data_IF_289933088283
#
_entry.id   IF_289933088283
#
_cell.length_a   1.000
_cell.length_b   1.000
_cell.length_c   1.000
_cell.angle_alpha   90.00
_cell.angle_beta   90.00
_cell.angle_gamma   90.00
#
_symmetry.space_group_name_H-M   'P 1'
#
loop_
_entity.id
_entity.type
_entity.pdbx_description
1 polymer ?
#
# COMPACT_ATOMS: atom_id res chain seq x y z
N UNK A 1 0.38 -15.11 -0.04
CA UNK A 1 1.37 -15.07 -0.83
C UNK A 1 0.09 -14.71 -2.19
N UNK A 2 -0.77 -15.74 -2.23
CA UNK A 2 -1.49 -16.19 -3.60
C UNK A 2 -2.27 -15.47 -3.95
N UNK A 3 -3.03 -14.59 -3.37
CA UNK A 3 -4.15 -13.66 -3.73
C UNK A 3 -3.13 -12.28 -4.18
N UNK A 4 -1.95 -12.13 -3.48
CA UNK A 4 -1.16 -10.88 -4.25
C UNK A 4 -0.89 -11.02 -5.23
N UNK A 5 -0.08 -12.40 -5.20
CA UNK A 5 0.15 -12.73 -6.66
C UNK A 5 -0.87 -12.38 -8.16
N UNK A 6 -1.95 -13.45 -7.55
CA UNK A 6 -3.22 -12.70 -8.29
C UNK A 6 -3.24 -10.86 -8.54
N UNK A 7 -3.27 -10.67 -7.96
CA UNK A 7 -3.11 -9.00 -7.67
C UNK A 7 -2.32 -8.01 -8.84
N UNK A 8 -0.95 -8.72 -8.86
CA UNK A 8 0.10 -8.47 -9.58
C UNK A 8 -0.51 -8.92 -11.27
N UNK A 9 -1.19 -10.35 -11.07
CA UNK A 9 -1.38 -10.60 -12.26
C UNK A 9 -2.81 -9.47 -13.26
N UNK A 10 -3.32 -8.69 -12.29
CA UNK A 10 -4.65 -8.24 -12.78
C UNK A 10 -4.01 -6.83 -13.08
N UNK A 11 -3.06 -6.62 -12.84
CA UNK A 11 -2.24 -5.20 -12.92
C UNK A 11 -1.94 -5.56 -14.36
N UNK A 12 -1.76 -6.36 -15.35
CA UNK A 12 -0.98 -7.13 -16.43
C UNK A 12 0.03 -6.01 -16.98
N UNK A 13 0.84 -5.85 -16.03
CA UNK A 13 2.29 -5.05 -16.14
C UNK A 13 3.64 -5.93 -16.87
N UNK A 14 2.98 -5.98 -18.05
CA UNK A 14 4.05 -6.64 -18.91
C UNK A 14 4.84 -8.21 -18.74
N UNK A 15 3.83 -8.69 -18.30
CA UNK A 15 4.20 -10.19 -17.31
C UNK A 15 5.13 -10.35 -16.44
N UNK A 16 4.84 -9.47 -15.09
CA UNK A 16 5.54 -8.96 -14.01
C UNK A 16 5.25 -10.47 -13.62
N UNK A 17 4.11 -10.87 -13.58
CA UNK A 17 3.53 -12.38 -12.51
C UNK A 17 4.68 -13.37 -12.98
N UNK A 18 4.99 -13.50 -14.62
CA UNK A 18 5.80 -14.75 -15.11
C UNK A 18 7.43 -14.49 -14.65
N UNK A 19 7.78 -12.85 -14.39
CA UNK A 19 8.81 -12.76 -13.82
C UNK A 19 9.23 -12.76 -12.48
N UNK A 20 8.28 -12.49 -11.75
CA UNK A 20 8.24 -12.88 -10.38
C UNK A 20 8.08 -14.23 -10.26
N UNK A 21 7.79 -15.25 -10.83
CA UNK A 21 7.95 -16.83 -10.74
C UNK A 21 9.11 -17.23 -11.29
N UNK A 22 9.65 -16.31 -11.91
CA UNK A 22 11.44 -17.16 -12.90
C UNK A 22 12.37 -16.33 -11.63
N UNK A 23 12.14 -15.43 -11.07
CA UNK A 23 12.60 -14.61 -10.04
C UNK A 23 12.84 -15.73 -8.43
N UNK A 24 11.66 -16.37 -8.54
CA UNK A 24 11.24 -17.43 -7.17
C UNK A 24 12.02 -18.86 -7.86
N UNK A 25 12.37 -19.39 -9.02
CA UNK A 25 13.35 -20.50 -9.20
C UNK A 25 14.10 -20.30 -9.13
N UNK A 26 15.25 -19.20 -9.38
CA UNK A 26 16.22 -18.57 -9.44
C UNK A 26 17.11 -17.57 -8.76
N UNK A 27 16.69 -17.71 -7.16
CA UNK A 27 16.98 -16.94 -6.23
C UNK A 27 18.29 -16.96 -5.99
N UNK A 28 19.36 -17.86 -6.02
CA UNK A 28 20.83 -18.57 -5.82
C UNK A 28 21.30 -17.77 -6.47
N UNK A 29 20.60 -17.06 -7.61
CA UNK A 29 21.30 -16.48 -8.94
C UNK A 29 21.71 -14.63 -8.36
N UNK A 30 20.98 -14.59 -7.64
CA UNK A 30 20.83 -13.02 -6.73
C UNK A 30 21.45 -13.01 -5.65
N UNK A 31 22.13 -11.76 -5.49
CA UNK A 31 23.14 -11.44 -4.27
C UNK A 31 22.01 -10.89 -2.81
N UNK A 32 20.55 -10.27 -3.74
CA UNK A 32 19.81 -9.63 -2.78
C UNK A 32 18.56 -10.07 -3.03
N UNK A 33 17.44 -10.10 -2.06
CA UNK A 33 16.39 -10.34 -2.31
C UNK A 33 15.55 -9.24 -2.84
N UNK A 34 14.41 -9.44 -4.18
CA UNK A 34 14.11 -8.49 -4.58
C UNK A 34 12.53 -8.91 -4.29
N UNK A 35 12.07 -7.49 -4.04
CA UNK A 35 10.66 -7.01 -3.71
C UNK A 35 9.77 -6.08 -4.57
N UNK A 36 8.71 -6.76 -4.58
CA UNK A 36 7.50 -5.91 -5.59
C UNK A 36 6.40 -5.31 -4.05
N UNK A 37 6.26 -3.95 -4.72
CA UNK A 37 5.28 -3.35 -3.64
C UNK A 37 4.33 -4.57 -3.20
N UNK A 38 3.15 -4.56 -4.41
CA UNK A 38 1.78 -5.65 -4.40
C UNK A 38 2.04 -6.75 -3.70
N UNK A 39 2.96 -7.33 -4.07
CA UNK A 39 3.67 -8.73 -3.34
C UNK A 39 4.12 -8.45 -1.70
N UNK A 40 4.52 -7.58 -1.30
CA UNK A 40 5.39 -7.23 -0.15
C UNK A 40 4.60 -6.01 1.04
N UNK A 41 3.62 -5.89 0.94
CA UNK A 41 2.99 -5.01 1.70
C UNK A 41 1.49 -5.40 2.94
N UNK A 42 1.60 -5.00 3.66
CA UNK A 42 0.42 -5.40 4.05
C UNK A 42 -0.80 -4.01 4.45
N UNK A 43 -1.98 -4.13 5.10
CA UNK A 43 -2.62 -3.03 5.38
C UNK A 43 -3.90 -3.59 6.34
N UNK A 44 -4.00 -2.56 7.47
CA UNK A 44 -4.27 -3.23 8.63
C UNK A 44 -6.19 -3.13 8.28
N UNK A 45 -6.69 -2.67 7.29
CA UNK A 45 -7.88 -3.04 6.82
C UNK A 45 -8.60 -2.16 5.79
N UNK A 46 -9.53 -2.01 5.22
CA UNK A 46 -10.39 -1.81 3.61
C UNK A 46 -10.08 -0.21 4.29
N UNK A 47 -10.33 0.72 5.07
CA UNK A 47 -10.11 2.26 5.17
C UNK A 47 -8.63 2.83 4.91
N UNK A 48 -8.00 2.15 5.32
CA UNK A 48 -6.16 2.03 5.31
C UNK A 48 -6.25 1.89 3.57
N UNK A 49 -6.35 0.59 2.89
CA UNK A 49 -6.19 0.62 1.51
C UNK A 49 -7.08 1.49 0.49
N UNK A 50 -8.07 2.07 1.45
CA UNK A 50 -8.91 2.98 0.00
C UNK A 50 -7.85 4.49 0.44
N UNK A 51 -7.64 4.73 1.54
CA UNK A 51 -6.95 5.97 1.81
C UNK A 51 -5.26 6.02 0.74
N UNK A 52 -4.44 4.32 0.71
CA UNK A 52 -3.43 4.21 0.36
C UNK A 52 -4.07 4.28 -1.71
N UNK A 53 -5.07 3.88 -1.68
CA UNK A 53 -5.09 3.93 -3.50
C UNK A 53 -5.67 5.61 -4.43
N UNK A 54 -5.69 6.27 -3.20
CA UNK A 54 -5.82 7.85 -3.44
C UNK A 54 -4.59 8.44 -3.26
N UNK A 55 -3.27 7.85 -2.82
CA UNK A 55 -2.16 8.10 -2.48
C UNK A 55 -0.97 7.59 -3.45
N UNK A 56 -1.42 6.11 -3.93
CA UNK A 56 -0.11 5.79 -4.69
C UNK A 56 -0.87 5.70 -6.15
N UNK A 57 0.26 5.60 -7.47
CA UNK A 57 0.28 5.75 -8.29
C UNK A 57 0.17 3.93 -8.71
N UNK A 58 -0.91 3.28 -9.86
CA UNK A 58 -1.13 2.23 -10.17
C UNK A 58 0.25 1.54 -11.09
N UNK A 59 1.22 2.54 -11.30
CA UNK A 59 2.45 2.02 -12.16
C UNK A 59 3.48 1.90 -10.93
N UNK A 60 3.34 2.36 -9.43
CA UNK A 60 4.85 2.08 -8.60
C UNK A 60 4.33 0.62 -7.41
N UNK A 61 2.90 0.47 -7.81
CA UNK A 61 2.69 -1.14 -6.96
C UNK A 61 3.20 -2.47 -7.45
N UNK A 62 3.61 -2.36 -9.10
CA UNK A 62 4.22 -3.89 -9.41
C UNK A 62 6.04 -3.26 -9.87
N UNK A 63 5.93 -2.48 -9.21
CA UNK A 63 7.90 -1.80 -9.38
C UNK A 63 8.53 -3.19 -8.92
N UNK A 64 9.93 -3.41 -9.56
CA UNK A 64 10.67 -4.47 -9.16
C UNK A 64 12.04 -3.64 -8.53
N UNK A 65 11.96 -4.02 -7.19
CA UNK A 65 12.99 -3.47 -6.88
C UNK A 65 14.29 -4.07 -5.56
N UNK A 66 15.51 -3.73 -6.51
CA UNK A 66 16.55 -4.55 -6.11
C UNK A 66 17.35 -4.30 -5.66
N UNK A 67 18.16 -4.81 -4.73
CA UNK A 67 19.44 -4.91 -3.89
C UNK A 67 20.84 -3.81 -4.48
N UNK A 68 20.62 -4.51 -5.65
CA UNK A 68 22.12 -3.99 -6.62
C UNK A 68 21.57 -3.85 -8.00
N UNK A 69 22.73 -3.23 -8.96
CA UNK A 69 22.68 -2.98 -10.10
C UNK A 69 23.13 -4.38 -11.29
N UNK A 70 23.77 -5.41 -10.50
CA UNK A 70 24.19 -6.54 -11.07
C UNK A 70 22.81 -8.12 -10.71
N UNK A 71 21.88 -7.69 -9.82
CA UNK A 71 20.86 -7.97 -9.59
C UNK A 71 19.85 -7.84 -10.44
N UNK A 72 19.72 -6.53 -10.66
CA UNK A 72 18.70 -5.54 -11.65
C UNK A 72 18.72 -5.96 -13.20
N UNK A 73 20.20 -6.74 -13.79
CA UNK A 73 20.60 -6.76 -14.45
C UNK A 73 20.00 -8.19 -14.85
N UNK A 74 20.05 -8.82 -14.23
CA UNK A 74 19.65 -10.58 -14.77
C UNK A 74 18.06 -10.56 -14.99
N UNK A 75 16.92 -9.52 -14.24
CA UNK A 75 15.89 -9.82 -14.69
C UNK A 75 15.26 -9.09 -15.57
N UNK A 76 16.54 -7.73 -15.99
CA UNK A 76 16.10 -6.74 -16.90
C UNK A 76 17.05 -7.03 -18.25
N UNK A 77 17.63 -8.06 -18.23
CA UNK A 77 18.03 -8.47 -19.77
C UNK A 77 17.23 -8.80 -20.74
N UNK A 78 17.45 -8.49 -22.47
CA UNK A 78 16.71 -8.57 -23.20
C UNK A 78 16.30 -9.54 -23.50
N UNK A 79 16.88 -10.42 -23.30
CA UNK A 79 16.52 -11.59 -23.76
C UNK A 79 15.51 -12.79 -23.04
N UNK A 80 14.99 -11.74 -21.90
CA UNK A 80 13.54 -12.18 -21.00
C UNK A 80 11.94 -11.60 -21.85
N UNK A 81 11.36 -12.86 -21.90
CA UNK A 81 9.96 -11.75 -22.53
C UNK A 81 9.26 -10.84 -22.26
N UNK A 82 9.35 -9.95 -20.95
CA UNK A 82 8.65 -9.17 -20.11
C UNK A 82 9.73 -8.37 -20.13
N UNK A 83 8.95 -7.00 -19.51
CA UNK A 83 9.45 -5.63 -19.66
C UNK A 83 8.73 -5.05 -18.28
N UNK A 84 10.43 -4.78 -16.97
CA UNK A 84 9.75 -4.94 -16.09
C UNK A 84 10.14 -3.47 -15.88
N UNK A 85 8.84 -2.70 -14.89
CA UNK A 85 9.57 -1.21 -14.26
C UNK A 85 10.36 -1.76 -13.08
N UNK A 86 11.92 -1.33 -12.75
CA UNK A 86 12.68 -1.74 -11.89
C UNK A 86 13.38 -0.30 -11.59
N UNK A 87 13.86 -0.60 -10.13
CA UNK A 87 14.83 0.49 -9.64
C UNK A 87 15.63 -0.37 -8.52
N UNK A 88 16.75 0.31 -8.57
CA UNK A 88 18.12 -0.06 -7.39
C UNK A 88 17.86 0.43 -6.26
N UNK A 89 17.60 -0.09 -4.79
CA UNK A 89 17.66 0.69 -3.37
C UNK A 89 18.72 -0.53 -2.27
N UNK A 90 19.62 -0.28 -2.65
CA UNK A 90 21.00 -0.70 -1.69
C UNK A 90 20.38 -0.83 -0.39
N UNK A 91 20.35 -1.95 0.17
CA UNK A 91 20.11 -1.96 1.97
C UNK A 91 20.83 -0.69 2.36
N UNK A 92 22.26 -0.33 2.21
CA UNK A 92 22.87 0.57 2.83
C UNK A 92 22.41 1.84 2.97
N UNK A 93 21.16 2.29 1.77
CA UNK A 93 20.68 3.36 1.81
C UNK A 93 19.50 3.40 1.76
N UNK A 94 19.10 2.93 2.64
CA UNK A 94 17.23 2.14 3.39
C UNK A 94 17.86 3.55 4.73
N UNK A 95 16.98 4.72 4.72
CA UNK A 95 17.35 5.71 5.80
C UNK A 95 15.97 5.63 6.23
N UNK A 96 15.95 4.48 7.38
CA UNK A 96 14.72 3.77 8.37
C UNK A 96 14.22 5.11 9.22
N UNK A 97 14.90 5.86 9.94
CA UNK A 97 15.05 7.12 10.52
C UNK A 97 13.76 8.18 9.82
N UNK A 98 13.86 8.65 8.23
CA UNK A 98 13.04 9.15 7.80
C UNK A 98 11.78 8.56 7.59
N UNK A 99 11.17 7.40 8.20
CA UNK A 99 10.21 6.40 8.01
C UNK A 99 9.42 6.55 9.27
N UNK A 100 10.08 7.06 10.45
CA UNK A 100 9.42 7.15 11.70
C UNK A 100 8.88 8.67 11.62
N UNK A 101 7.51 8.88 11.94
CA UNK A 101 7.03 10.04 11.72
C UNK A 101 5.75 10.02 13.20
N UNK A 102 5.60 11.82 13.27
CA UNK A 102 4.91 12.09 14.84
C UNK A 102 4.51 13.33 14.35
N UNK A 103 3.19 13.18 14.46
CA UNK A 103 2.52 14.35 14.38
C UNK A 103 2.61 15.80 15.63
N UNK A 104 2.57 16.75 14.83
CA UNK A 104 2.64 17.73 16.07
C UNK A 104 1.69 18.29 16.68
N UNK A 105 1.71 18.76 17.98
CA UNK A 105 0.35 19.65 18.68
C UNK A 105 -0.43 19.72 17.83
N UNK A 106 -0.17 20.63 16.90
CA UNK A 106 -0.82 21.74 16.22
C UNK A 106 -1.50 20.89 15.08
N UNK A 107 -1.36 19.76 14.42
CA UNK A 107 -1.83 18.64 13.63
C UNK A 107 -3.00 17.49 14.30
N UNK A 108 -2.62 17.64 15.58
CA UNK A 108 -3.46 16.74 16.54
C UNK A 108 -4.91 17.73 16.58
N UNK A 109 -4.74 18.83 16.94
CA UNK A 109 -5.95 19.88 17.17
C UNK A 109 -6.12 20.19 15.81
N UNK A 110 -6.05 19.84 14.46
CA UNK A 110 -6.71 20.32 13.46
C UNK A 110 -7.17 18.31 12.59
N UNK A 111 -7.39 17.36 14.02
CA UNK A 111 -8.33 16.37 13.65
C UNK A 111 -7.01 15.20 13.01
N UNK A 112 -6.28 15.63 12.67
CA UNK A 112 -4.90 14.46 12.20
C UNK A 112 -4.80 13.71 13.27
N UNK A 113 -4.48 12.38 12.62
CA UNK A 113 -4.63 11.13 13.57
C UNK A 113 -3.28 10.44 13.21
N UNK A 114 -2.82 9.92 12.00
CA UNK A 114 -1.53 9.86 11.94
C UNK A 114 -0.90 10.08 10.23
N UNK A 115 0.11 9.24 9.67
CA UNK A 115 0.55 9.53 8.35
C UNK A 115 0.10 8.42 7.40
N UNK A 116 0.95 9.11 6.24
CA UNK A 116 0.26 7.90 5.43
C UNK A 116 1.09 6.36 5.23
N UNK A 117 2.38 6.84 6.20
CA UNK A 117 3.12 5.70 6.05
C UNK A 117 2.55 4.77 7.27
N UNK A 118 1.92 4.77 7.81
CA UNK A 118 0.76 4.32 8.96
C UNK A 118 0.10 3.05 8.94
N UNK A 119 -0.24 3.56 7.44
CA UNK A 119 -1.25 3.15 6.79
C UNK A 119 -1.42 1.31 6.14
N UNK A 120 0.56 0.90 6.54
CA UNK A 120 0.71 -0.24 5.96
C UNK A 120 1.90 -0.78 6.64
N UNK A 121 1.93 -1.66 6.28
CA UNK A 121 3.24 -2.26 6.75
C UNK A 121 3.93 -3.24 5.51
N UNK A 122 5.10 -3.26 5.59
CA UNK A 122 6.13 -3.65 4.53
C UNK A 122 7.54 -3.75 4.97
N UNK A 123 8.82 -4.45 4.03
CA UNK A 123 9.80 -4.29 4.64
C UNK A 123 10.60 -2.86 4.56
N UNK A 124 11.53 -2.31 5.29
CA UNK A 124 11.63 -1.06 5.15
C UNK A 124 12.51 -0.35 3.45
N UNK A 125 12.77 -1.35 2.86
CA UNK A 125 13.41 -0.79 1.35
C UNK A 125 11.52 -0.70 0.60
N UNK A 126 11.04 -1.47 0.59
CA UNK A 126 9.52 -1.40 -0.28
C UNK A 126 8.77 0.05 1.09
N UNK A 127 8.89 0.02 1.95
CA UNK A 127 8.34 1.39 2.71
C UNK A 127 9.08 2.77 1.74
N UNK A 128 10.37 2.59 1.95
CA UNK A 128 11.27 3.65 1.62
C UNK A 128 11.06 4.09 -0.02
N UNK A 129 10.62 2.76 -0.84
CA UNK A 129 10.60 3.39 -2.26
C UNK A 129 9.55 4.24 -2.52
N UNK A 130 7.89 3.45 -1.13
CA UNK A 130 6.89 4.35 -1.37
C UNK A 130 6.81 5.27 -1.06
N UNK A 131 7.74 5.82 -0.12
CA UNK A 131 7.95 6.74 0.71
C UNK A 131 9.00 7.71 -0.89
N UNK A 132 9.29 7.29 -1.20
CA UNK A 132 10.45 8.36 -2.69
C UNK A 132 9.33 8.86 -3.59
N UNK A 133 8.53 7.96 -3.66
CA UNK A 133 7.63 8.36 -5.14
C UNK A 133 5.90 9.06 -4.80
N UNK A 134 5.55 8.80 -3.20
CA UNK A 134 4.47 9.33 -3.09
C UNK A 134 4.53 10.31 -1.53
N UNK A 135 5.84 10.38 -1.20
CA UNK A 135 6.18 10.84 0.21
C UNK A 135 4.92 10.48 1.03
N UNK A 136 5.18 9.64 1.72
CA UNK A 136 3.36 9.02 2.49
C UNK A 136 4.00 9.62 4.15
N UNK A 137 5.53 9.81 4.11
CA UNK A 137 5.80 10.17 5.26
C UNK A 137 5.71 11.89 5.74
N UNK A 138 4.86 12.20 4.87
CA UNK A 138 4.69 13.70 4.54
C UNK A 138 3.15 14.07 4.16
N UNK A 139 2.59 13.01 4.29
CA UNK A 139 0.85 12.99 4.05
C UNK A 139 0.25 12.79 5.34
N UNK A 140 -0.29 13.77 5.80
CA UNK A 140 -1.05 13.48 7.09
C UNK A 140 -2.80 13.01 6.82
N UNK A 141 -2.86 12.54 7.40
CA UNK A 141 -4.57 11.31 7.83
C UNK A 141 -5.04 11.99 8.92
N UNK A 142 -6.06 12.71 8.12
CA UNK A 142 -7.53 13.40 9.29
C UNK A 142 -8.27 12.44 9.39
N UNK A 143 -9.56 13.04 10.41
CA UNK A 143 -10.90 12.42 10.55
C UNK A 143 -12.02 13.75 10.11
N UNK A 144 -12.98 13.23 10.63
CA UNK A 144 -13.97 14.09 9.86
C UNK A 144 -14.14 15.67 10.37
N UNK A 145 -13.34 15.68 11.30
CA UNK A 145 -12.54 16.79 12.10
C UNK A 145 -12.17 17.56 11.46
N UNK A 146 -11.20 17.36 11.05
CA UNK A 146 -10.04 17.68 9.67
C UNK A 146 -10.70 18.74 8.45
N UNK A 147 -12.10 17.97 8.17
CA UNK A 147 -12.98 18.83 6.89
C UNK A 147 -13.12 20.36 7.50
N UNK A 148 -13.78 20.35 8.58
CA UNK A 148 -14.06 22.01 8.66
C UNK A 148 -12.88 22.79 9.33
N UNK A 149 -11.29 22.43 9.40
CA UNK A 149 -10.09 22.69 9.95
C UNK A 149 -9.45 23.64 8.11
N UNK A 150 -10.25 23.10 7.00
CA UNK A 150 -9.17 24.09 5.91
C UNK A 150 -8.93 25.26 5.88
N UNK A 151 -8.94 26.19 6.90
CA UNK A 151 -8.64 27.36 6.37
C UNK A 151 -7.13 27.87 7.39
N UNK A 152 -7.45 27.36 8.81
CA UNK A 152 -6.54 26.66 9.76
C UNK A 152 -6.12 26.23 9.15
N UNK A 153 -6.01 24.58 8.67
CA UNK A 153 -4.75 24.02 8.07
C UNK A 153 -3.67 24.21 7.02
N UNK A 154 -4.40 25.36 5.87
CA UNK A 154 -4.02 26.28 4.70
C UNK A 154 -3.37 26.78 5.66
N UNK A 155 -3.42 27.74 6.58
CA UNK A 155 -2.18 29.42 7.56
C UNK A 155 -1.68 27.93 7.98
N UNK A 156 -1.66 27.17 8.15
CA UNK A 156 -0.25 26.54 9.55
C UNK A 156 0.70 25.63 8.43
N UNK A 157 -0.10 25.19 7.33
CA UNK A 157 0.70 24.30 6.27
C UNK A 157 1.57 25.42 5.73
N UNK A 158 1.58 26.40 5.20
CA UNK A 158 2.66 27.55 4.50
C UNK A 158 3.94 26.87 4.83
N UNK A 159 4.51 27.13 5.89
CA UNK A 159 6.21 27.19 6.60
C UNK A 159 6.14 25.80 6.92
N UNK A 160 5.28 24.91 6.81
CA UNK A 160 5.84 23.38 6.63
C UNK A 160 6.07 22.68 5.23
N UNK A 161 6.30 21.60 5.28
CA UNK A 161 6.75 20.35 4.14
C UNK A 161 5.40 19.73 3.90
N UNK A 162 4.81 19.93 4.15
CA UNK A 162 3.10 19.23 3.82
C UNK A 162 2.19 19.86 2.96
N UNK A 163 2.21 19.55 1.88
CA UNK A 163 1.66 19.68 0.74
C UNK A 163 0.71 19.27 0.17
N UNK A 164 -0.10 17.78 1.00
CA UNK A 164 -1.34 17.19 0.75
C UNK A 164 -1.13 16.45 2.00
N UNK A 165 -2.93 16.00 2.24
CA UNK A 165 -3.09 15.31 3.45
C UNK A 165 -4.43 14.51 2.98
N UNK A 166 -4.50 13.55 3.59
CA UNK A 166 -6.54 13.02 3.15
C UNK A 166 -7.29 13.12 4.47
N UNK A 167 -8.43 13.50 4.55
CA UNK A 167 -9.59 13.13 5.58
C UNK A 167 -10.46 12.21 5.29
N UNK A 168 -11.65 11.85 5.76
CA UNK A 168 -12.14 10.72 5.55
C UNK A 168 -13.03 10.98 4.66
N UNK A 169 -13.02 12.17 4.14
CA UNK A 169 -14.00 12.70 2.74
C UNK A 169 -13.11 13.00 1.38
N UNK A 170 -12.17 13.67 2.09
CA UNK A 170 -11.45 14.43 0.75
C UNK A 170 -9.70 14.22 0.96
N UNK A 171 -9.21 14.68 -0.35
CA UNK A 171 -8.13 14.72 -0.66
C UNK A 171 -7.78 16.31 -0.79
N UNK A 172 -6.37 16.76 -0.22
CA UNK A 172 -6.61 18.43 0.11
C UNK A 172 -5.40 18.56 -1.04
N UNK A 173 -5.05 19.36 -1.92
CA UNK A 173 -3.89 19.22 -2.14
C UNK A 173 -3.32 21.34 -2.33
N UNK A 174 -2.21 21.51 -1.82
CA UNK A 174 -1.39 22.70 -1.50
C UNK A 174 -0.63 22.78 -2.78
N UNK A 175 -0.55 23.97 -3.69
CA UNK A 175 0.63 24.23 -4.49
C UNK A 175 0.64 25.55 -4.40
N UNK A 176 1.60 25.94 -4.46
CA UNK A 176 2.77 27.71 -3.51
C UNK A 176 2.99 28.23 -5.14
N UNK A 177 2.71 29.49 -5.46
CA UNK A 177 3.11 30.40 -6.23
C UNK A 177 4.33 30.08 -6.29
N UNK A 178 4.82 29.72 -7.60
CA UNK A 178 6.48 30.02 -7.76
C UNK A 178 6.92 31.52 -7.94
N UNK A 179 5.95 32.47 -7.92
CA UNK A 179 6.25 33.61 -8.95
C UNK A 179 5.34 34.82 -8.20
N UNK A 180 5.67 35.78 -7.30
CA UNK A 180 5.64 36.85 -6.74
C UNK A 180 4.38 37.22 -5.44
N UNK A 181 3.46 36.11 -5.33
CA UNK A 181 2.66 36.42 -3.84
C UNK A 181 3.13 35.12 -2.84
N UNK A 182 3.40 33.78 -3.10
CA UNK A 182 3.46 33.14 -2.33
C UNK A 182 2.11 32.54 -1.75
N UNK A 183 1.02 32.73 -2.17
CA UNK A 183 0.07 32.58 -1.98
C UNK A 183 -0.24 30.84 -2.29
N UNK A 184 -0.93 30.49 -1.43
CA UNK A 184 -1.57 28.72 -1.31
C UNK A 184 -2.27 28.65 -2.07
N UNK A 185 -2.63 27.85 -3.25
CA UNK A 185 -3.95 27.81 -3.65
C UNK A 185 -4.06 25.98 -3.58
N UNK A 186 -5.06 25.99 -2.64
CA UNK A 186 -5.18 24.49 -2.13
C UNK A 186 -6.86 24.17 -3.51
N UNK A 187 -6.59 22.51 -3.83
CA UNK A 187 -7.35 21.87 -4.40
C UNK A 187 -8.22 21.00 -3.45
N UNK A 188 -9.34 20.65 -3.23
CA UNK A 188 -10.15 19.55 -3.13
C UNK A 188 -10.66 18.67 -3.71
N UNK A 189 -10.65 17.51 -3.89
CA UNK A 189 -11.58 16.53 -4.25
C UNK A 189 -12.06 14.99 -3.33
N UNK A 190 -12.91 14.47 -3.89
CA UNK A 190 -13.35 13.74 -3.01
C UNK A 190 -12.46 12.31 -3.27
N UNK A 191 -12.69 12.07 -2.16
CA UNK A 191 -11.84 10.40 -2.43
C UNK A 191 -12.59 9.25 -3.22
N UNK A 192 -11.45 8.52 -4.06
CA UNK A 192 -12.27 7.36 -4.57
C UNK A 192 -12.66 6.27 -3.92
N UNK A 193 -13.77 5.86 -3.61
CA UNK A 193 -14.10 4.63 -2.92
C UNK A 193 -15.02 3.80 -3.86
N UNK A 194 -14.88 2.78 -3.22
CA UNK A 194 -14.23 1.71 -2.29
C UNK A 194 -12.63 1.72 -2.83
N UNK A 195 -12.22 1.11 -1.94
CA UNK A 195 -10.75 0.06 -2.48
C UNK A 195 -11.08 -0.98 -3.47
N UNK A 196 -10.19 -0.98 -4.55
CA UNK A 196 -10.58 -2.20 -5.16
C UNK A 196 -8.96 -2.85 -5.67
N UNK A 197 -8.06 -2.05 -5.42
CA UNK A 197 -6.63 -3.12 -6.11
C UNK A 197 -5.96 -3.38 -4.29
N UNK A 198 -6.16 -2.74 -3.50
CA UNK A 198 -5.40 -3.04 -2.12
C UNK A 198 -6.26 -3.98 -1.06
N UNK A 199 -7.14 -4.50 -1.69
CA UNK A 199 -8.32 -4.82 -0.72
C UNK A 199 -7.68 -6.12 -0.05
N UNK A 200 -7.38 -6.91 -1.55
CA UNK A 200 -6.33 -8.28 -1.01
C UNK A 200 -5.02 -8.38 -0.42
N UNK A 201 -4.77 -7.18 0.19
CA UNK A 201 -4.00 -6.54 1.26
C UNK A 201 -4.18 -6.51 2.76
N UNK A 202 -5.46 -6.66 2.69
CA UNK A 202 -6.04 -6.36 4.08
C UNK A 202 -6.43 -7.11 5.34
N UNK A 203 -5.97 -7.05 6.39
CA UNK A 203 -5.62 -8.19 7.47
C UNK A 203 -7.18 -8.61 7.81
N UNK A 204 -7.99 -8.06 7.40
CA UNK A 204 -9.66 -7.98 7.94
C UNK A 204 -10.26 -8.89 7.06
N UNK A 205 -9.57 -8.83 5.79
CA UNK A 205 -10.32 -9.65 4.47
C UNK A 205 -9.70 -10.85 4.69
N UNK A 206 -8.43 -11.07 5.36
CA UNK A 206 -7.93 -12.78 5.55
C UNK A 206 -8.57 -12.75 6.91
N UNK A 207 -8.81 -12.12 7.92
CA UNK A 207 -9.66 -12.40 9.02
C UNK A 207 -10.99 -13.08 8.73
N UNK A 208 -11.80 -12.33 8.04
CA UNK A 208 -13.26 -12.32 7.50
C UNK A 208 -13.10 -13.92 6.42
N UNK A 209 -12.59 -13.74 5.32
CA UNK A 209 -11.86 -15.01 5.21
C UNK A 209 -12.22 -16.49 5.48
N UNK A 210 -10.85 -16.46 6.35
CA UNK A 210 -10.67 -17.72 7.61
C UNK A 210 -11.90 -18.09 8.55
N UNK A 211 -12.72 -17.23 8.83
CA UNK A 211 -14.47 -17.21 9.73
C UNK A 211 -15.14 -17.59 8.74
N UNK A 212 -14.85 -17.28 7.28
CA UNK A 212 -16.18 -18.03 6.46
C UNK A 212 -15.80 -19.39 6.45
N UNK A 213 -14.57 -19.98 5.78
CA UNK A 213 -14.18 -21.04 5.73
C UNK A 213 -14.28 -22.10 6.73
N UNK A 214 -14.19 -21.46 8.30
CA UNK A 214 -14.34 -21.89 9.01
C UNK A 214 -16.07 -22.52 10.05
N UNK A 215 -16.79 -21.67 9.28
CA UNK A 215 -18.28 -21.49 9.67
C UNK A 215 -18.64 -22.61 8.43
N UNK A 216 -18.21 -22.53 7.25
CA UNK A 216 -18.05 -23.49 6.55
C UNK A 216 -18.03 -24.70 7.05
N UNK A 217 -16.67 -25.42 7.10
CA UNK A 217 -16.53 -26.46 7.75
C UNK A 217 -17.31 -26.83 9.40
N UNK A 218 -17.59 -26.05 10.02
CA UNK A 218 -18.68 -26.57 10.89
C UNK A 218 -19.86 -27.04 10.55
N UNK A 219 -20.69 -26.26 9.33
CA UNK A 219 -21.67 -26.67 8.73
C UNK A 219 -21.46 -27.75 8.35
N UNK A 220 -20.95 -28.45 7.31
CA UNK A 220 -20.15 -29.40 7.13
C UNK A 220 -20.36 -30.49 7.85
N UNK A 221 -19.94 -30.64 9.20
CA UNK A 221 -19.80 -31.25 10.18
C UNK A 221 -20.91 -31.79 10.90
N UNK A 222 -21.66 -30.28 10.76
CA UNK A 222 -23.11 -30.39 11.95
C UNK A 222 -23.96 -30.99 10.82
N UNK A 223 -23.95 -31.17 9.25
CA UNK A 223 -24.56 -31.56 8.40
C UNK A 223 -24.16 -33.54 8.78
N UNK A 224 -23.16 -33.53 8.66
CA UNK A 224 -22.59 -35.31 9.00
C UNK A 224 -22.93 -35.67 9.78
N UNK A 225 -22.99 -35.12 11.04
CA UNK A 225 -23.43 -35.43 12.31
C UNK A 225 -25.05 -35.46 12.05
N UNK A 226 -25.82 -34.81 11.67
CA UNK A 226 -27.31 -35.35 11.24
C UNK A 226 -27.81 -36.06 10.44
N UNK A 227 -27.20 -36.91 9.49
CA UNK A 227 -27.19 -37.92 8.88
C UNK A 227 -27.44 -38.90 9.57
N UNK A 228 -28.91 -39.76 9.56
CA UNK A 228 -28.94 -40.39 10.98
C UNK A 228 -28.25 -41.67 10.58
N UNK A 229 -27.85 -42.21 11.99
CA UNK A 229 -27.26 -43.39 12.09
C UNK A 229 -29.04 -44.19 11.78
N UNK A 230 -28.95 -44.74 10.61
CA UNK A 230 -29.87 -45.62 9.99
C UNK A 230 -28.95 -46.82 10.85
N UNK A 231 -28.91 -47.43 11.53
CA UNK A 231 -28.57 -48.60 12.01
C UNK A 231 -29.33 -49.69 12.08
N UNK A 232 -29.11 -50.49 10.85
CA UNK A 232 -29.73 -51.50 10.69
C UNK A 232 -30.34 -52.42 11.41
N UNK A 233 -31.75 -52.59 12.05
CA UNK A 233 -32.35 -53.62 12.48
C UNK A 233 -32.77 -54.65 11.43
N UNK A 234 -32.29 -56.06 11.35
CA UNK A 234 -33.03 -56.90 11.05
C UNK A 234 -34.29 -57.33 11.27
#
# INVERSE_FOLDING_TARGET
MDKRLRALENLRCNMADEAWRWYQENRDRFSHPVYVPILHMTVPNSESAMLLENLLAVRDLPMFIFGSKSDEAILTDARHKWKLNSTVIPPAQVDTSSLKTTLTGDMKRFGFTRFAVDLFTAPDVVKQYLCNVARLHQVPIGSAQTNDAYEAIKTAFISTPFRLYLTDRYRVQFTVSKYGSHEILGQQSELRKPARLLLAHSSSFDESKSLEEERQRLRNKVNVLRLPQLVSFC
#
